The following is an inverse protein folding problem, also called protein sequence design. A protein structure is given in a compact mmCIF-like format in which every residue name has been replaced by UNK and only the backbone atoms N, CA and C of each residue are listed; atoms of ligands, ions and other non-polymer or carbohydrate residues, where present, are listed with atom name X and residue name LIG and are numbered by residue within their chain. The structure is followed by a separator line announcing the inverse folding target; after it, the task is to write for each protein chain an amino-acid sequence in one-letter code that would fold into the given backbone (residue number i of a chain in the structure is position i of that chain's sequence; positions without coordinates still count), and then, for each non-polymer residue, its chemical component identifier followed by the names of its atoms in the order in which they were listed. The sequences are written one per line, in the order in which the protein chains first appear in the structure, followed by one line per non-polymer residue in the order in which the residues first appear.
data_IF_945080653961
#
_entry.id   IF_945080653961
#
_cell.length_a   1.000
_cell.length_b   1.000
_cell.length_c   1.000
_cell.angle_alpha   90.00
_cell.angle_beta   90.00
_cell.angle_gamma   90.00
#
_symmetry.space_group_name_H-M   'P 1'
#
loop_
_entity.id
_entity.type
_entity.pdbx_description
1 polymer ?
#
# COMPACT_ATOMS: atom_id res chain seq x y z
N UNK A 1 -0.57 -13.55 -22.86
CA UNK A 1 -0.07 -13.93 -21.37
C UNK A 1 -0.32 -13.58 -20.22
N UNK A 2 -0.95 -14.54 -19.28
CA UNK A 2 -1.04 -13.59 -18.40
C UNK A 2 -0.50 -12.46 -17.23
N UNK A 3 -0.93 -11.71 -16.93
CA UNK A 3 -0.76 -10.10 -16.33
C UNK A 3 -0.96 -10.20 -14.87
N UNK A 4 -0.03 -10.21 -14.42
CA UNK A 4 0.04 -10.40 -12.69
C UNK A 4 0.05 -8.91 -12.40
N UNK A 5 -1.05 -8.13 -11.28
CA UNK A 5 -1.72 -6.83 -11.00
C UNK A 5 -1.36 -6.92 -8.94
N UNK A 6 -1.17 -5.75 -8.90
CA UNK A 6 -0.54 -5.41 -7.65
C UNK A 6 -1.75 -5.22 -6.72
N UNK A 7 -2.10 -5.78 -5.72
CA UNK A 7 -3.85 -5.28 -4.68
C UNK A 7 -3.10 -4.93 -3.17
N UNK A 8 -3.69 -4.42 -2.54
CA UNK A 8 -3.69 -4.06 -1.23
C UNK A 8 -4.70 -4.78 -0.51
N UNK A 9 -4.42 -5.12 0.80
CA UNK A 9 -5.77 -5.75 1.55
C UNK A 9 -5.55 -5.13 2.92
N UNK A 10 -6.25 -4.94 2.98
CA UNK A 10 -6.65 -3.56 4.35
C UNK A 10 -7.47 -4.55 5.91
N UNK A 11 -7.38 -4.55 7.08
CA UNK A 11 -8.37 -5.36 7.70
C UNK A 11 -7.92 -6.47 8.76
N UNK A 12 -6.70 -7.22 7.94
CA UNK A 12 -5.94 -8.08 8.73
C UNK A 12 -5.94 -7.79 9.98
N UNK A 13 -6.18 -9.18 10.93
CA UNK A 13 -6.01 -8.70 12.68
C UNK A 13 -4.52 -8.90 12.84
N UNK A 14 -3.89 -7.83 13.90
CA UNK A 14 -2.85 -7.96 14.33
C UNK A 14 -2.61 -9.50 14.65
N UNK A 15 -0.86 -9.93 14.75
CA UNK A 15 -0.82 -11.20 14.90
C UNK A 15 -0.75 -12.53 13.55
N UNK A 16 -1.41 -11.73 12.68
CA UNK A 16 -1.38 -12.63 11.46
C UNK A 16 -0.38 -12.95 10.89
N UNK A 17 -0.08 -14.13 9.85
CA UNK A 17 1.16 -14.46 9.18
C UNK A 17 0.82 -14.49 8.18
N UNK A 18 1.53 -14.30 7.01
CA UNK A 18 1.64 -14.12 5.12
C UNK A 18 0.86 -15.50 4.75
N UNK A 19 0.85 -16.70 5.47
CA UNK A 19 0.71 -17.87 5.63
C UNK A 19 -0.79 -17.79 5.78
N UNK A 20 -1.30 -17.13 6.79
CA UNK A 20 -3.10 -16.92 7.75
C UNK A 20 -3.54 -16.14 6.40
N UNK A 21 -2.76 -14.93 5.76
CA UNK A 21 -3.75 -13.85 4.76
C UNK A 21 -3.90 -15.10 3.74
N UNK A 22 -3.07 -15.82 2.96
CA UNK A 22 -3.49 -16.98 1.56
C UNK A 22 -4.57 -17.51 2.15
N UNK A 23 -4.92 -18.09 3.71
CA UNK A 23 -5.98 -18.75 3.79
C UNK A 23 -7.07 -17.55 4.10
N UNK A 24 -7.20 -16.67 3.79
CA UNK A 24 -8.65 -15.68 3.51
C UNK A 24 -8.69 -15.48 2.19
N UNK A 25 -8.20 -16.09 0.85
CA UNK A 25 -8.90 -16.14 -0.45
C UNK A 25 -9.78 -17.58 -0.19
N UNK A 26 -10.29 -17.85 -1.51
CA UNK A 26 -11.11 -19.09 -2.07
C UNK A 26 -10.09 -19.86 -2.25
N UNK A 27 -10.43 -20.94 -1.91
CA UNK A 27 -9.54 -22.10 -2.65
C UNK A 27 -9.07 -21.82 -4.06
N UNK A 28 -9.68 -21.60 -4.74
CA UNK A 28 -9.60 -21.21 -6.10
C UNK A 28 -8.53 -20.40 -6.65
N UNK A 29 -8.51 -19.28 -5.42
CA UNK A 29 -7.44 -18.25 -5.79
C UNK A 29 -6.26 -18.41 -5.25
N UNK A 30 -6.23 -19.39 -4.12
CA UNK A 30 -4.59 -19.42 -3.72
C UNK A 30 -3.59 -19.60 -4.51
N UNK A 31 -3.86 -20.61 -5.36
CA UNK A 31 -2.20 -20.41 -6.20
C UNK A 31 -2.11 -19.00 -7.10
N UNK A 32 -3.24 -18.01 -7.67
CA UNK A 32 -3.06 -17.19 -8.01
C UNK A 32 -2.67 -16.16 -7.41
N UNK A 33 -2.35 -15.55 -6.21
CA UNK A 33 -2.16 -14.89 -4.77
C UNK A 33 -0.75 -15.80 -4.47
N UNK A 34 -0.08 -13.97 -4.49
CA UNK A 34 1.45 -14.01 -3.87
C UNK A 34 1.99 -12.86 -2.35
N UNK A 35 1.70 -13.07 -1.47
CA UNK A 35 1.34 -11.97 -0.35
C UNK A 35 2.95 -11.83 -0.10
N UNK A 36 3.38 -10.04 -0.72
CA UNK A 36 4.59 -9.54 -0.71
C UNK A 36 4.89 -8.67 0.74
N UNK A 37 4.38 -8.00 1.36
CA UNK A 37 3.99 -7.73 2.63
C UNK A 37 2.96 -7.48 3.48
N UNK A 38 3.03 -7.56 4.96
CA UNK A 38 2.23 -7.18 5.60
C UNK A 38 3.07 -6.82 6.92
N UNK A 39 2.07 -6.04 6.71
CA UNK A 39 2.96 -4.31 7.92
C UNK A 39 1.69 -3.89 8.64
N UNK A 40 2.18 -3.18 9.81
CA UNK A 40 1.04 -2.60 11.04
C UNK A 40 0.56 -1.58 9.80
N UNK A 41 -1.22 -2.00 10.42
CA UNK A 41 -1.79 -0.59 9.36
C UNK A 41 -1.38 1.02 10.17
N UNK A 42 -1.45 1.63 9.31
CA UNK A 42 -0.95 3.45 9.63
C UNK A 42 -2.48 3.57 10.03
N UNK A 43 -3.54 3.40 10.13
CA UNK A 43 -4.77 3.49 10.89
C UNK A 43 -4.77 2.93 12.32
N UNK A 44 -4.19 2.01 12.56
CA UNK A 44 -4.68 0.71 14.13
C UNK A 44 -3.61 0.13 14.22
N UNK A 45 -2.15 0.74 14.38
CA UNK A 45 -1.17 -0.10 14.27
C UNK A 45 -0.83 -1.52 15.18
N UNK A 46 -1.87 -1.41 16.53
CA UNK A 46 -1.87 -2.28 17.21
C UNK A 46 -3.08 -3.07 17.17
N UNK A 47 -4.09 -3.27 15.97
CA UNK A 47 -4.90 -3.85 16.15
C UNK A 47 -5.11 -4.63 14.37
N UNK A 48 -5.01 -4.09 13.36
CA UNK A 48 -4.74 -4.23 12.39
C UNK A 48 -3.39 -4.26 11.68
N UNK A 49 -3.06 -4.89 10.68
CA UNK A 49 -2.33 -4.85 9.38
C UNK A 49 -2.97 -4.67 7.76
N UNK A 50 -2.17 -4.29 7.12
CA UNK A 50 -2.12 -4.12 5.46
C UNK A 50 -1.34 -5.07 5.31
N UNK A 51 -1.88 -5.57 4.14
CA UNK A 51 -0.82 -6.59 3.17
C UNK A 51 -0.86 -5.97 1.93
N UNK A 52 0.27 -6.46 1.00
CA UNK A 52 0.20 -5.96 -0.70
C UNK A 52 0.24 -7.71 -0.87
N UNK A 53 -0.13 -7.81 -1.91
CA UNK A 53 0.15 -9.15 -3.03
C UNK A 53 -0.53 -8.88 -4.23
N UNK A 54 0.74 -9.88 -4.90
CA UNK A 54 0.68 -9.82 -6.72
C UNK A 54 -0.71 -10.97 -6.86
N UNK A 55 -1.42 -10.65 -7.72
CA UNK A 55 -2.52 -11.40 -7.90
C UNK A 55 -2.05 -11.78 -9.77
N UNK A 56 -2.26 -13.01 -10.18
CA UNK A 56 -2.09 -13.30 -11.21
C UNK A 56 -3.71 -13.73 -11.94
N UNK A 57 -3.98 -12.45 -13.10
CA UNK A 57 -5.12 -12.43 -13.80
C UNK A 57 -5.13 -13.09 -14.97
N UNK A 58 -6.37 -13.57 -15.47
CA UNK A 58 -6.37 -14.07 -16.88
C UNK A 58 -6.18 -13.48 -17.91
N UNK A 59 -5.30 -13.60 -19.10
CA UNK A 59 -5.30 -12.51 -19.95
C UNK A 59 -6.96 -11.47 -20.23
N UNK A 60 -7.61 -12.17 -20.14
CA UNK A 60 -8.91 -11.91 -20.48
C UNK A 60 -10.56 -11.01 -19.45
N UNK A 61 -9.40 -11.04 -18.18
CA UNK A 61 -10.23 -11.05 -16.65
C UNK A 61 -9.33 -10.13 -15.84
N UNK A 62 -9.04 -8.96 -16.58
CA UNK A 62 -8.18 -8.14 -15.56
C UNK A 62 -9.30 -7.04 -14.51
N UNK A 63 -10.13 -7.72 -14.53
CA UNK A 63 -11.24 -6.47 -13.28
C UNK A 63 -11.52 -7.59 -12.42
N UNK A 64 -11.51 -9.20 -12.59
CA UNK A 64 -11.78 -9.69 -11.31
C UNK A 64 -11.11 -9.00 -10.00
N UNK A 65 -11.72 -9.49 -9.31
CA UNK A 65 -11.69 -8.87 -7.63
C UNK A 65 -11.26 -10.75 -7.21
N UNK A 66 -10.08 -10.90 -6.69
CA UNK A 66 -9.94 -12.07 -5.92
C UNK A 66 -11.59 -12.41 -5.01
N UNK A 67 -11.42 -13.77 -5.07
CA UNK A 67 -12.68 -13.78 -3.94
C UNK A 67 -12.09 -14.15 -2.66
N UNK A 68 -13.03 -13.51 -1.82
CA UNK A 68 -12.61 -14.11 -0.05
C UNK A 68 -13.72 -14.50 0.35
N UNK A 69 -12.95 -15.36 1.65
CA UNK A 69 -14.06 -16.77 2.31
C UNK A 69 -15.07 -15.97 2.79
N UNK A 70 -16.48 -15.96 2.98
CA UNK A 70 -17.32 -15.49 3.96
C UNK A 70 -17.27 -14.72 5.05
N UNK A 71 -16.73 -15.73 5.81
CA UNK A 71 -16.71 -15.94 7.14
C UNK A 71 -15.77 -14.49 7.04
N UNK A 72 -14.70 -13.54 6.21
CA UNK A 72 -13.92 -12.48 6.73
C UNK A 72 -14.02 -11.60 5.35
N UNK A 73 -14.75 -11.88 4.39
CA UNK A 73 -14.99 -10.82 3.38
C UNK A 73 -15.60 -9.72 4.17
N UNK A 74 -16.37 -9.38 5.15
CA UNK A 74 -17.19 -8.21 5.28
C UNK A 74 -16.08 -7.58 6.69
N UNK A 75 -15.15 -7.66 7.01
CA UNK A 75 -13.92 -7.26 8.08
C UNK A 75 -12.69 -6.86 7.24
N UNK A 76 -12.95 -7.25 5.88
CA UNK A 76 -11.42 -7.11 4.77
C UNK A 76 -11.67 -5.83 3.81
N UNK A 77 -11.22 -5.19 3.47
CA UNK A 77 -11.13 -4.52 2.18
C UNK A 77 -9.90 -4.59 1.55
N UNK A 78 -10.26 -5.03 0.02
CA UNK A 78 -9.18 -5.36 -1.13
C UNK A 78 -9.16 -4.01 -2.25
N UNK A 79 -8.23 -3.83 -2.65
CA UNK A 79 -8.22 -2.69 -3.80
C UNK A 79 -6.88 -2.75 -4.43
N UNK A 80 -7.36 -1.98 -5.79
CA UNK A 80 -5.81 -1.82 -6.35
C UNK A 80 -5.63 -0.23 -6.58
N UNK A 81 -6.36 0.78 -6.46
CA UNK A 81 -5.77 1.83 -6.77
C UNK A 81 -4.32 2.76 -5.71
N UNK A 82 -4.92 1.72 -4.29
CA UNK A 82 -3.73 2.50 -3.30
C UNK A 82 -3.65 3.56 -2.61
N UNK A 83 -5.03 4.03 -2.82
CA UNK A 83 -5.56 6.00 -2.11
C UNK A 83 -5.32 5.95 -0.78
N UNK A 84 -4.80 6.42 -0.40
CA UNK A 84 -4.26 6.88 1.16
C UNK A 84 -3.09 6.23 1.22
N UNK A 85 -2.72 5.85 2.88
CA UNK A 85 -1.20 5.13 3.15
C UNK A 85 -1.43 3.81 2.97
N UNK A 86 -0.19 3.24 2.31
CA UNK A 86 0.46 1.63 1.91
C UNK A 86 1.62 1.71 2.50
N UNK A 87 1.80 0.65 3.91
CA UNK A 87 2.75 0.56 4.42
C UNK A 87 3.31 -0.91 3.78
N UNK A 88 4.54 -0.51 3.56
CA UNK A 88 5.47 -1.65 2.59
C UNK A 88 6.67 -2.21 3.61
N UNK A 89 7.51 -1.14 4.16
CA UNK A 89 8.16 -2.32 5.17
C UNK A 89 7.80 -1.48 6.15
N UNK A 90 7.83 -2.25 7.68
CA UNK A 90 8.23 -2.03 8.94
C UNK A 90 9.34 -2.64 9.92
N UNK A 91 10.16 -1.97 10.99
CA UNK A 91 10.96 -2.20 10.93
C UNK A 91 10.61 -2.61 11.93
N UNK A 92 11.69 -3.74 13.24
CA UNK A 92 11.45 -4.41 14.25
C UNK A 92 10.78 -3.10 15.29
N UNK A 93 9.98 -3.49 16.01
CA UNK A 93 9.29 -2.42 17.64
C UNK A 93 10.49 -1.66 17.86
N UNK A 94 11.64 -2.10 17.78
CA UNK A 94 12.78 -1.69 18.84
C UNK A 94 13.59 -0.43 18.56
N UNK A 95 13.69 -0.83 16.89
CA UNK A 95 14.48 0.18 16.86
C UNK A 95 13.36 0.82 15.31
N UNK A 96 12.82 2.08 15.71
CA UNK A 96 12.31 2.76 14.60
C UNK A 96 12.23 4.59 15.01
N UNK A 97 13.14 4.91 14.18
CA UNK A 97 13.54 6.37 14.43
C UNK A 97 12.49 6.84 13.29
N UNK A 98 12.09 6.87 11.82
CA UNK A 98 12.32 7.57 10.64
C UNK A 98 10.73 7.16 9.90
N UNK A 99 10.19 7.94 9.71
CA UNK A 99 9.45 7.65 8.70
C UNK A 99 9.37 7.72 7.27
N UNK A 100 9.25 7.01 5.79
CA UNK A 100 9.86 7.04 4.75
C UNK A 100 8.24 7.56 4.00
N UNK A 101 8.44 8.12 3.78
CA UNK A 101 6.67 8.48 3.18
C UNK A 101 6.74 8.99 1.41
N UNK A 102 6.60 8.03 0.26
CA UNK A 102 6.62 8.20 -0.87
C UNK A 102 5.57 8.25 -1.27
N UNK A 103 5.07 10.14 -1.77
CA UNK A 103 3.92 10.55 -2.90
C UNK A 103 4.24 10.27 -3.77
N UNK A 104 3.45 9.98 -5.33
CA UNK A 104 3.42 9.84 -6.15
C UNK A 104 3.25 11.10 -7.01
N UNK A 105 3.68 11.39 -8.15
CA UNK A 105 3.72 12.92 -9.00
C UNK A 105 2.03 12.57 -9.49
N UNK A 106 1.55 14.21 -10.18
CA UNK A 106 0.62 13.59 -10.49
C UNK A 106 -0.08 12.49 -12.08
N UNK A 107 -1.02 12.06 -12.35
CA UNK A 107 -1.41 11.03 -12.93
C UNK A 107 -0.44 9.45 -12.70
N UNK A 108 0.27 9.35 -11.18
CA UNK A 108 0.83 8.59 -10.69
C UNK A 108 0.26 7.30 -9.93
N UNK A 109 0.73 6.28 -9.87
CA UNK A 109 -0.15 4.97 -9.20
C UNK A 109 0.92 4.72 -8.36
N UNK A 110 0.25 4.90 -7.12
CA UNK A 110 1.37 4.72 -5.99
C UNK A 110 1.89 3.44 -5.93
N UNK A 111 1.69 2.35 -6.47
CA UNK A 111 2.93 1.05 -6.57
C UNK A 111 3.80 1.23 -7.49
N UNK A 112 2.66 1.72 -8.82
CA UNK A 112 3.59 1.90 -10.18
C UNK A 112 4.59 2.36 -10.99
N UNK A 113 4.66 4.17 -10.03
CA UNK A 113 5.31 4.90 -10.14
C UNK A 113 6.67 4.57 -9.61
N UNK A 114 6.51 3.04 -8.33
CA UNK A 114 8.24 3.04 -8.02
C UNK A 114 8.40 1.30 -8.06
N UNK A 115 7.58 0.93 -8.99
CA UNK A 115 7.83 -0.69 -9.81
C UNK A 115 8.65 -0.94 -11.02
N UNK A 116 9.78 -1.39 -10.99
CA UNK A 116 10.49 -1.59 -12.24
C UNK A 116 9.69 -3.28 -12.69
N UNK A 117 10.04 -3.05 -14.83
CA UNK A 117 9.16 -3.86 -15.53
C UNK A 117 9.59 -5.19 -14.87
N UNK A 118 10.48 -5.70 -14.44
CA UNK A 118 10.50 -7.30 -13.57
C UNK A 118 9.67 -7.40 -12.53
N UNK A 119 8.38 -6.33 -12.41
CA UNK A 119 8.01 -6.54 -11.02
C UNK A 119 8.43 -6.69 -9.32
N UNK A 120 9.81 -6.12 -9.43
CA UNK A 120 10.53 -5.90 -8.30
C UNK A 120 9.86 -3.82 -8.26
N UNK A 121 9.60 -3.75 -6.58
CA UNK A 121 10.02 -2.63 -6.36
C UNK A 121 10.58 -1.69 -5.37
N UNK A 122 11.14 -0.70 -5.64
CA UNK A 122 12.33 0.53 -5.41
C UNK A 122 11.96 0.61 -3.46
N UNK A 123 10.82 0.84 -3.01
CA UNK A 123 10.59 1.26 -2.03
C UNK A 123 10.73 0.00 -1.18
N UNK A 124 9.79 -0.53 -1.98
CA UNK A 124 9.39 -2.42 -0.85
C UNK A 124 10.87 -3.13 -1.47
N UNK A 125 11.39 -3.27 -2.16
CA UNK A 125 12.48 -5.04 -2.07
C UNK A 125 13.55 -3.97 -2.30
N UNK A 126 14.46 -2.86 -2.13
CA UNK A 126 15.51 -1.81 -2.16
C UNK A 126 15.95 -1.58 -0.86
N UNK A 127 14.86 -0.22 -0.85
CA UNK A 127 14.84 0.68 0.31
C UNK A 127 15.51 -0.08 1.72
N UNK A 128 14.45 -1.29 1.85
CA UNK A 128 14.57 -1.20 3.25
C UNK A 128 15.90 -1.81 3.84
N UNK A 129 16.77 -2.18 2.71
CA UNK A 129 18.32 -2.74 2.55
C UNK A 129 19.23 -1.56 3.06
N UNK A 130 19.37 -0.60 2.29
CA UNK A 130 19.73 0.37 3.07
C UNK A 130 19.21 1.73 4.39
N UNK A 131 17.69 1.36 5.04
CA UNK A 131 17.68 1.81 5.92
C UNK A 131 16.85 1.09 7.07
N UNK A 132 17.04 -0.04 7.79
CA UNK A 132 16.61 -1.07 8.19
C UNK A 132 15.80 -0.45 9.48
N UNK A 133 15.97 0.61 9.93
CA UNK A 133 14.72 1.26 11.06
C UNK A 133 14.07 2.45 10.45
N UNK A 134 13.80 2.03 9.59
CA UNK A 134 12.59 3.43 8.95
C UNK A 134 11.37 2.60 8.72
N UNK A 135 10.34 3.31 8.76
CA UNK A 135 8.99 2.68 8.49
C UNK A 135 8.95 3.03 7.07
N UNK A 136 8.42 2.57 5.78
CA UNK A 136 8.35 2.96 4.40
C UNK A 136 7.30 2.86 4.22
N UNK A 137 6.37 3.52 3.82
CA UNK A 137 5.05 3.54 3.30
C UNK A 137 4.99 4.51 1.80
N UNK A 138 3.73 4.23 0.93
CA UNK A 138 3.47 5.06 -0.38
C UNK A 138 2.19 6.18 0.27
N UNK A 139 1.93 6.76 -0.51
CA UNK A 139 0.50 7.53 -0.63
C UNK A 139 -0.07 7.68 -1.92
N UNK A 140 -1.16 7.22 -2.00
CA UNK A 140 -1.63 7.04 -3.52
C UNK A 140 -2.87 8.13 -2.92
N UNK A 141 -3.33 8.70 -4.34
CA UNK A 141 -4.66 9.82 -4.46
C UNK A 141 -5.57 9.76 -5.34
N UNK A 142 -6.28 10.36 -6.20
CA UNK A 142 -6.64 10.23 -7.11
C UNK A 142 -6.16 11.33 -7.65
N UNK A 143 -5.86 10.95 -8.93
CA UNK A 143 -5.36 12.19 -9.75
C UNK A 143 -5.45 12.04 -11.54
N UNK A 144 -6.42 11.09 -11.58
CA UNK A 144 -6.61 10.37 -13.19
C UNK A 144 -7.15 11.85 -13.91
N UNK A 145 -6.10 12.10 -14.66
CA UNK A 145 -6.67 13.34 -15.49
C UNK A 145 -7.48 13.30 -17.13
N UNK A 146 -8.04 11.91 -17.14
CA UNK A 146 -9.06 11.44 -18.20
C UNK A 146 -10.22 10.36 -17.92
N UNK A 147 -11.02 10.10 -18.30
CA UNK A 147 -11.69 9.67 -18.01
C UNK A 147 -13.04 9.86 -17.45
N UNK A 148 -14.01 8.69 -16.97
CA UNK A 148 -15.33 9.09 -16.08
C UNK A 148 -15.25 8.83 -14.65
N UNK A 149 -14.09 8.68 -14.14
CA UNK A 149 -12.99 8.82 -12.66
C UNK A 149 -12.13 10.23 -12.97
N UNK A 150 -12.99 11.38 -13.74
CA UNK A 150 -11.64 12.45 -13.95
C UNK A 150 -11.63 13.17 -12.21
N UNK A 151 -10.42 13.45 -11.51
CA UNK A 151 -10.51 14.17 -10.24
C UNK A 151 -10.45 15.50 -10.73
N UNK A 152 -11.42 15.70 -9.63
CA UNK A 152 -11.70 17.34 -9.63
C UNK A 152 -11.12 17.95 -8.37
N UNK A 153 -10.54 17.24 -7.58
CA UNK A 153 -9.28 17.72 -6.71
C UNK A 153 -9.13 18.67 -6.88
N UNK A 154 -8.39 19.55 -6.21
CA UNK A 154 -7.44 20.84 -6.12
C UNK A 154 -5.82 20.21 -5.57
N UNK A 155 -5.10 20.97 -5.84
CA UNK A 155 -4.07 20.56 -5.75
C UNK A 155 -3.67 20.72 -3.74
N UNK A 156 -4.71 22.02 -3.27
CA UNK A 156 -4.81 22.25 -1.75
C UNK A 156 -5.70 21.27 -0.99
N UNK A 157 -6.53 20.54 -1.73
CA UNK A 157 -7.43 19.85 -1.47
C UNK A 157 -6.88 18.28 -1.11
N UNK A 158 -5.89 18.06 -2.02
CA UNK A 158 -5.04 16.79 -2.14
C UNK A 158 -3.68 17.36 -1.20
N UNK A 159 -2.96 17.97 -0.65
CA UNK A 159 -2.24 18.90 0.08
C UNK A 159 -3.04 18.48 1.78
N UNK A 160 -4.07 19.21 1.68
CA UNK A 160 -4.88 19.21 3.23
C UNK A 160 -5.37 17.49 3.59
N UNK A 161 -5.49 17.16 2.63
CA UNK A 161 -6.08 15.49 2.86
C UNK A 161 -4.74 14.80 3.08
N UNK A 162 -3.71 14.96 2.60
CA UNK A 162 -2.69 14.17 3.00
C UNK A 162 -2.24 15.00 4.47
N UNK A 163 -2.17 15.83 4.35
CA UNK A 163 -1.67 16.59 6.16
C UNK A 163 -2.30 16.32 6.73
N UNK A 164 -3.77 16.43 6.56
CA UNK A 164 -4.39 15.52 7.68
C UNK A 164 -4.55 14.02 8.50
N UNK A 165 -4.24 13.27 7.12
CA UNK A 165 -4.00 11.54 7.24
C UNK A 165 -2.50 11.53 8.06
N UNK A 166 -1.30 12.64 7.89
CA UNK A 166 -0.26 12.33 8.10
C UNK A 166 -0.37 13.18 9.69
N UNK A 167 -1.21 13.76 10.44
CA UNK A 167 -1.13 14.38 11.44
C UNK A 167 -1.94 13.15 12.24
N UNK A 168 -3.11 12.49 12.00
CA UNK A 168 -3.83 11.45 12.63
C UNK A 168 -2.68 10.31 12.54
N UNK A 169 -1.93 9.68 11.72
CA UNK A 169 -1.09 8.98 11.68
C UNK A 169 0.50 9.09 13.09
N UNK A 170 0.32 10.21 13.11
CA UNK A 170 2.09 10.55 14.07
C UNK A 170 1.38 10.61 15.59
N UNK A 171 -0.26 10.73 15.65
CA UNK A 171 -1.05 10.75 17.38
C UNK A 171 -0.93 9.62 17.60
N UNK A 172 -1.35 8.46 16.57
CA UNK A 172 -1.00 6.58 16.94
C UNK A 172 -0.03 6.04 17.06
N UNK A 173 1.32 6.62 17.17
CA UNK A 173 2.33 6.19 17.64
C UNK A 173 2.83 6.88 18.89
N UNK A 174 3.87 5.98 19.33
CA UNK A 174 4.42 6.58 21.11
C UNK A 174 5.61 7.95 20.93
N UNK A 175 6.21 7.84 20.15
CA UNK A 175 7.17 9.20 19.04
C UNK A 175 6.64 10.35 19.03
N UNK A 176 5.18 10.13 18.53
CA UNK A 176 4.21 10.83 18.07
C UNK A 176 4.92 12.24 17.61
N UNK A 177 4.89 13.34 17.49
CA UNK A 177 5.51 14.77 16.51
C UNK A 177 7.06 14.42 16.41
N UNK A 178 7.70 13.53 17.58
CA UNK A 178 9.48 13.62 17.62
C UNK A 178 9.83 12.67 16.43
N UNK A 179 9.08 11.77 15.96
CA UNK A 179 9.34 11.15 15.01
C UNK A 179 9.69 11.72 13.43
N UNK A 180 10.88 12.09 12.93
CA UNK A 180 11.45 12.30 11.73
C UNK A 180 10.43 11.44 10.63
N UNK A 181 10.31 12.71 9.49
CA UNK A 181 9.01 12.39 8.45
C UNK A 181 9.98 12.76 7.67
N UNK A 182 10.85 11.72 5.89
CA UNK A 182 11.12 12.06 5.00
C UNK A 182 10.20 11.56 4.10
N UNK A 183 9.80 12.81 3.01
CA UNK A 183 8.78 12.98 1.89
C UNK A 183 9.68 12.85 0.78
N UNK A 184 9.28 11.55 -0.15
CA UNK A 184 10.10 11.01 -1.22
C UNK A 184 8.99 11.68 -2.22
N UNK A 185 8.99 12.36 -3.66
CA UNK A 185 8.22 12.73 -4.58
C UNK A 185 8.61 12.01 -5.70
N UNK A 186 8.16 11.66 -6.45
CA UNK A 186 8.58 11.24 -8.17
C UNK A 186 8.19 11.97 -9.04
N UNK A 187 9.13 12.39 -9.73
CA UNK A 187 8.26 13.20 -11.02
C UNK A 187 8.13 12.81 -12.36
N UNK A 188 6.96 12.48 -13.15
CA UNK A 188 7.30 11.74 -14.13
C UNK A 188 7.93 12.93 -14.93
N UNK A 189 9.72 12.11 -15.48
CA UNK A 189 10.03 12.54 -16.73
C UNK A 189 9.62 11.99 -17.89
N UNK A 190 8.95 12.83 -18.94
CA UNK A 190 8.52 12.57 -19.99
C UNK A 190 9.75 12.39 -20.73
N UNK A 191 10.32 10.92 -21.00
CA UNK A 191 10.59 10.81 -22.59
C UNK A 191 10.08 10.89 -23.43
#
# INVERSE_FOLDING_TARGET
MAKTLMWRMQGIKAGATKEAVLGYFEESERDRVQVKTLCPSVDNPHRTLTATFKYRHEPTSLDHIPGLLDRVRHRLSIDRDFFGFTPLHSPAAVTHDVDIIAVTGLAGHAIGSWSLQDGQMWLRDFLPHATQTARIMTYGYATKLQGPDLSIATMRDLAEAFRSKLLHMRKRTAQGDQRRVLLFTCRLSKR
#
